data_IF_455914619918
#
_entry.id   IF_455914619918
#
_cell.length_a   1.000
_cell.length_b   1.000
_cell.length_c   1.000
_cell.angle_alpha   90.00
_cell.angle_beta   90.00
_cell.angle_gamma   90.00
#
_symmetry.space_group_name_H-M   'P 1'
#
loop_
_entity.id
_entity.type
_entity.pdbx_description
1 polymer ?
#
# COMPACT_ATOMS: atom_id res chain seq x y z
N UNK A 1 -16.69 8.90 -3.40
CA UNK A 1 -15.83 7.19 -3.73
C UNK A 1 -15.70 6.82 -2.38
N UNK A 2 -16.19 5.90 -2.63
CA UNK A 2 -15.96 4.53 -1.32
C UNK A 2 -14.06 4.08 -1.34
N UNK A 3 -13.23 4.32 -0.49
CA UNK A 3 -12.08 3.81 -0.87
C UNK A 3 -11.70 2.45 -1.31
N UNK A 4 -10.49 2.36 -1.48
CA UNK A 4 -10.24 1.19 -2.08
C UNK A 4 -10.45 0.05 -0.87
N UNK A 5 -10.58 -1.49 -1.60
CA UNK A 5 -10.87 -2.45 -0.83
C UNK A 5 -10.16 -2.51 0.23
N UNK A 6 -9.14 -2.08 0.79
CA UNK A 6 -7.78 -2.13 1.99
C UNK A 6 -8.70 -0.82 3.08
N UNK A 7 -9.26 0.19 2.21
CA UNK A 7 -9.42 1.45 3.04
C UNK A 7 -11.05 1.19 3.76
N UNK A 8 -11.97 -0.01 2.91
CA UNK A 8 -13.11 -0.34 3.45
C UNK A 8 -12.97 -1.04 4.75
N UNK A 9 -12.44 -2.27 4.17
CA UNK A 9 -11.91 -3.40 5.41
C UNK A 9 -11.16 -2.58 6.87
N UNK A 10 -10.43 -1.78 6.61
CA UNK A 10 -9.47 -1.53 7.55
C UNK A 10 -9.50 0.48 8.07
N UNK A 11 -10.71 0.70 7.12
CA UNK A 11 -10.35 2.20 7.70
C UNK A 11 -10.63 3.05 9.01
N UNK A 12 -11.01 2.10 9.74
CA UNK A 12 -11.35 2.77 10.88
C UNK A 12 -9.28 2.31 11.80
N UNK A 13 -8.55 1.48 11.63
CA UNK A 13 -7.61 1.26 12.28
C UNK A 13 -6.32 2.52 11.52
N UNK A 14 -7.02 2.38 9.75
CA UNK A 14 -5.93 3.92 9.27
C UNK A 14 -6.51 5.37 9.97
N UNK A 15 -7.82 5.27 11.00
CA UNK A 15 -8.18 6.25 11.35
C UNK A 15 -7.13 6.45 12.47
N UNK A 16 -6.82 5.18 13.45
CA UNK A 16 -6.44 5.30 14.53
C UNK A 16 -4.73 5.78 14.55
N UNK A 17 -4.41 5.18 13.52
CA UNK A 17 -3.03 5.45 13.31
C UNK A 17 -3.05 7.03 12.80
N UNK A 18 -3.99 7.55 11.98
CA UNK A 18 -3.69 9.40 12.25
C UNK A 18 -3.43 9.41 13.53
N UNK A 19 -4.41 9.23 14.66
CA UNK A 19 -4.22 9.55 16.07
C UNK A 19 -3.72 9.50 16.77
N UNK A 20 -2.61 8.38 16.36
CA UNK A 20 -1.57 7.40 17.18
C UNK A 20 -0.28 8.59 17.04
N UNK A 21 -0.12 9.01 15.58
CA UNK A 21 0.71 10.18 15.01
C UNK A 21 0.84 11.17 15.35
N UNK A 22 -0.68 11.46 16.63
CA UNK A 22 -1.09 13.01 16.91
C UNK A 22 -1.69 13.90 15.82
N UNK A 23 -2.00 13.57 14.47
CA UNK A 23 -3.15 13.83 13.68
C UNK A 23 -4.35 13.72 13.39
N UNK A 24 -5.32 14.61 13.46
CA UNK A 24 -6.86 14.91 13.24
C UNK A 24 -6.89 14.18 12.32
N UNK A 25 -7.88 13.34 11.89
CA UNK A 25 -8.51 12.70 10.82
C UNK A 25 -9.47 13.02 10.27
N UNK A 26 -10.23 14.35 10.69
CA UNK A 26 -11.42 15.36 10.59
C UNK A 26 -10.75 16.04 9.91
N UNK A 27 -9.31 16.90 10.69
CA UNK A 27 -9.22 18.36 10.32
C UNK A 27 -7.43 18.16 9.88
N UNK A 28 -6.76 17.41 9.02
CA UNK A 28 -5.54 17.55 8.55
C UNK A 28 -4.80 18.56 8.83
N UNK A 29 -4.85 19.62 9.04
CA UNK A 29 -4.23 20.31 9.78
C UNK A 29 -4.15 20.80 11.03
N UNK A 30 -4.79 20.31 11.90
CA UNK A 30 -4.37 19.91 13.30
C UNK A 30 -3.40 18.91 13.54
N UNK A 31 -2.59 18.93 14.03
CA UNK A 31 -1.50 17.87 14.73
C UNK A 31 -0.71 18.55 15.64
N UNK A 32 -0.26 17.47 16.86
CA UNK A 32 0.58 17.68 17.82
C UNK A 32 1.59 17.68 17.42
N UNK A 33 3.07 18.64 17.87
CA UNK A 33 4.10 18.84 16.84
C UNK A 33 5.19 18.06 17.91
N UNK A 34 4.58 17.35 19.30
CA UNK A 34 5.67 16.92 19.84
C UNK A 34 5.43 15.46 19.45
N UNK A 35 4.08 15.06 18.85
CA UNK A 35 3.92 13.66 18.17
C UNK A 35 3.93 13.27 17.03
N UNK A 36 3.37 13.84 16.58
CA UNK A 36 3.76 14.00 14.73
C UNK A 36 5.24 13.83 13.97
N UNK A 37 5.62 12.59 13.38
CA UNK A 37 6.90 13.36 13.02
C UNK A 37 7.09 14.15 11.58
N UNK A 38 8.03 14.46 11.66
CA UNK A 38 8.45 16.04 11.15
C UNK A 38 8.27 16.12 9.46
N UNK A 39 8.48 15.11 9.01
CA UNK A 39 8.40 14.96 7.64
C UNK A 39 6.49 15.47 7.73
N UNK A 40 5.69 14.52 8.02
CA UNK A 40 4.06 14.87 7.93
C UNK A 40 3.80 15.99 8.14
N UNK A 41 4.39 16.45 9.52
CA UNK A 41 4.29 18.07 9.90
C UNK A 41 4.61 19.26 8.73
N UNK A 42 5.76 18.96 8.23
CA UNK A 42 5.95 19.69 6.89
C UNK A 42 5.04 19.96 5.78
N UNK A 43 3.97 18.63 5.35
CA UNK A 43 3.15 18.87 4.71
C UNK A 43 1.78 19.26 5.65
N UNK A 44 1.67 18.89 6.76
CA UNK A 44 0.69 19.30 7.50
C UNK A 44 0.54 21.00 7.28
N UNK A 45 1.50 22.04 7.67
CA UNK A 45 1.71 23.15 7.69
C UNK A 45 1.68 23.45 6.34
N UNK A 46 2.08 23.12 4.87
CA UNK A 46 1.82 23.03 4.18
C UNK A 46 0.08 23.18 3.66
N UNK A 47 -0.20 22.37 4.46
CA UNK A 47 -2.06 22.34 4.19
C UNK A 47 -2.59 23.73 5.03
N UNK A 48 -2.41 23.75 6.04
CA UNK A 48 -2.53 24.69 6.98
C UNK A 48 -2.60 26.50 6.14
N UNK A 49 -1.35 26.43 5.96
CA UNK A 49 -0.85 27.81 4.99
C UNK A 49 -1.96 27.90 3.65
N UNK A 50 -2.12 26.97 3.25
CA UNK A 50 -3.19 26.58 1.85
C UNK A 50 -4.45 27.06 2.08
N UNK A 51 -4.57 26.25 3.43
CA UNK A 51 -6.49 27.10 3.94
C UNK A 51 -6.41 28.50 4.43
N UNK A 52 -5.45 28.60 5.16
CA UNK A 52 -5.42 30.27 5.34
C UNK A 52 -5.91 31.22 4.29
N UNK A 53 -4.29 31.42 3.03
CA UNK A 53 -4.46 31.88 2.12
C UNK A 53 -5.91 31.57 1.07
N UNK A 54 -6.34 30.33 1.22
CA UNK A 54 -7.97 29.79 0.70
C UNK A 54 -9.21 30.67 1.22
N UNK A 55 -9.06 30.84 2.30
CA UNK A 55 -9.79 31.84 3.15
C UNK A 55 -9.84 33.03 3.01
N UNK A 56 -8.48 33.71 2.93
CA UNK A 56 -8.17 35.14 2.60
C UNK A 56 -8.99 35.40 0.77
N UNK A 57 -9.06 34.33 0.33
CA UNK A 57 -9.28 34.42 -0.99
C UNK A 57 -11.13 35.04 -1.25
N UNK A 58 -11.67 33.66 -0.22
CA UNK A 58 -13.06 33.96 0.09
C UNK A 58 -13.63 34.83 0.43
N UNK A 59 -13.54 35.49 1.68
CA UNK A 59 -13.71 36.35 2.40
C UNK A 59 -13.58 37.76 1.57
N UNK A 60 -12.72 38.02 0.65
CA UNK A 60 -13.30 39.22 -0.65
C UNK A 60 -13.94 39.29 -0.91
N UNK A 61 -15.24 38.16 -0.90
CA UNK A 61 -16.68 37.75 -2.14
C UNK A 61 -17.65 38.26 -0.24
N UNK A 62 -18.06 39.67 -1.05
CA UNK A 62 -19.07 40.32 0.11
C UNK A 62 -20.46 39.77 -0.33
N UNK A 63 -21.03 38.88 0.98
CA UNK A 63 -22.41 39.11 0.66
C UNK A 63 -23.60 40.42 0.27
N UNK A 64 -24.19 40.85 -0.65
CA UNK A 64 -25.19 41.90 -0.83
C UNK A 64 -25.95 41.66 0.15
N UNK A 65 -26.18 43.40 0.10
CA UNK A 65 -27.39 43.68 1.20
C UNK A 65 -28.78 42.91 0.80
N UNK A 66 -28.58 42.31 -0.27
CA UNK A 66 -30.38 42.15 -0.82
C UNK A 66 -30.13 40.31 -1.64
N UNK A 67 -29.38 40.05 -0.79
CA UNK A 67 -28.96 38.01 -0.71
C UNK A 67 -28.72 37.44 -1.73
N UNK A 68 -28.53 38.71 -3.09
CA UNK A 68 -27.39 38.28 -4.38
C UNK A 68 -26.13 37.81 -4.41
N UNK A 69 -25.68 36.80 -4.63
CA UNK A 69 -23.82 36.58 -3.97
C UNK A 69 -23.89 37.11 -5.66
N UNK A 70 -23.30 38.22 -5.99
CA UNK A 70 -22.77 39.50 -6.97
C UNK A 70 -21.28 39.27 -6.65
N UNK A 71 -20.34 38.72 -6.23
CA UNK A 71 -19.51 38.69 -6.37
C UNK A 71 -19.18 38.43 -7.77
N UNK A 72 -18.93 38.63 -8.68
CA UNK A 72 -18.09 38.34 -10.17
C UNK A 72 -16.90 37.42 -9.70
N UNK A 73 -16.26 36.70 -9.17
CA UNK A 73 -14.90 36.19 -9.12
C UNK A 73 -14.49 36.03 -10.46
N UNK A 74 -13.49 37.20 -10.74
CA UNK A 74 -12.65 37.75 -11.77
C UNK A 74 -12.21 35.93 -12.53
N UNK A 75 -12.29 35.72 -13.77
CA UNK A 75 -11.47 34.33 -14.33
C UNK A 75 -10.23 34.02 -13.80
N UNK A 76 -9.53 35.42 -13.32
CA UNK A 76 -7.61 35.15 -13.05
C UNK A 76 -8.25 34.54 -11.27
N UNK A 77 -8.92 34.79 -10.37
CA UNK A 77 -9.05 34.90 -9.54
C UNK A 77 -9.48 33.59 -8.87
N UNK A 78 -10.64 33.17 -9.94
CA UNK A 78 -10.86 32.04 -9.93
C UNK A 78 -10.26 30.93 -10.21
N UNK A 79 -9.02 31.00 -11.34
CA UNK A 79 -8.32 30.00 -11.65
C UNK A 79 -6.80 30.02 -10.71
N UNK A 80 -6.63 31.16 -9.68
CA UNK A 80 -5.96 30.93 -8.85
C UNK A 80 -6.91 30.26 -7.70
N UNK A 81 -8.07 29.92 -7.37
CA UNK A 81 -8.73 29.28 -6.34
C UNK A 81 -8.39 27.75 -6.56
N UNK A 82 -9.02 27.86 -7.90
CA UNK A 82 -8.85 26.22 -8.38
C UNK A 82 -7.79 25.51 -8.59
N UNK A 83 -6.44 26.12 -8.50
CA UNK A 83 -5.19 25.97 -8.68
C UNK A 83 -4.71 25.29 -7.15
N UNK A 84 -5.23 26.39 -6.26
CA UNK A 84 -5.35 26.52 -4.84
C UNK A 84 -5.99 24.78 -4.03
N UNK A 85 -6.59 24.81 -4.62
CA UNK A 85 -8.18 23.52 -4.22
C UNK A 85 -7.01 22.54 -4.90
N UNK A 86 -6.89 22.13 -6.09
CA UNK A 86 -6.20 21.41 -6.80
C UNK A 86 -4.82 21.08 -5.74
N UNK A 87 -3.94 21.93 -5.09
CA UNK A 87 -2.56 21.55 -4.38
C UNK A 87 -3.62 21.08 -3.18
N UNK A 88 -3.97 21.79 -2.29
CA UNK A 88 -4.74 21.29 -1.13
C UNK A 88 -5.18 19.50 -1.30
N UNK A 89 -5.73 19.23 -1.95
CA UNK A 89 -6.34 17.95 -3.12
C UNK A 89 -5.40 17.14 -2.85
N UNK A 90 -3.97 17.01 -3.56
CA UNK A 90 -2.72 16.81 -3.53
C UNK A 90 -2.02 16.24 -2.02
N UNK A 91 -2.01 17.38 -1.78
CA UNK A 91 -1.30 17.18 -0.15
C UNK A 91 -2.40 16.00 0.68
N UNK A 92 -3.45 16.46 0.49
CA UNK A 92 -4.32 15.45 1.76
C UNK A 92 -4.26 14.23 1.05
N UNK A 93 -4.03 13.75 0.00
CA UNK A 93 -4.10 12.23 -0.42
C UNK A 93 -2.59 12.06 -0.42
N UNK A 94 -1.72 12.99 -0.18
CA UNK A 94 -0.38 12.28 -0.03
C UNK A 94 -0.35 11.85 1.80
N UNK A 95 -0.27 13.04 2.10
CA UNK A 95 -0.80 12.56 3.82
C UNK A 95 -1.50 11.42 4.26
N UNK A 96 -2.74 10.92 3.76
CA UNK A 96 -3.62 9.68 3.29
C UNK A 96 -3.01 8.64 3.14
N UNK A 97 -1.94 8.47 1.70
CA UNK A 97 -1.31 7.37 1.30
C UNK A 97 -0.31 7.36 2.50
N UNK A 98 0.61 8.13 3.19
CA UNK A 98 1.40 7.69 3.96
C UNK A 98 0.57 6.85 5.01
N UNK A 99 0.05 7.54 5.60
CA UNK A 99 -0.68 6.87 6.71
C UNK A 99 -1.62 5.70 6.59
N UNK A 100 -2.03 5.22 5.10
CA UNK A 100 -2.45 3.81 5.00
C UNK A 100 -1.22 3.35 4.45
N UNK A 101 -0.12 3.68 4.11
CA UNK A 101 0.76 2.49 4.13
C UNK A 101 1.70 2.68 5.19
N UNK A 102 1.58 2.97 6.45
CA UNK A 102 1.81 2.99 7.81
C UNK A 102 1.20 1.87 8.11
N UNK A 103 -0.46 1.43 8.10
CA UNK A 103 -0.96 1.19 8.43
C UNK A 103 -1.05 -0.23 7.27
N UNK A 104 -0.98 -0.18 6.11
CA UNK A 104 -0.59 -1.63 5.67
C UNK A 104 0.65 -2.60 6.09
N UNK A 105 1.81 -1.46 6.24
CA UNK A 105 2.90 -2.45 6.56
C UNK A 105 2.85 -3.00 7.89
N UNK A 106 1.93 -2.27 8.86
CA UNK A 106 1.87 -3.24 10.18
C UNK A 106 0.87 -4.14 10.35
N UNK A 107 0.56 -4.64 9.27
CA UNK A 107 -0.60 -5.65 9.00
C UNK A 107 0.12 -6.72 7.93
N UNK A 108 1.62 -6.20 7.44
CA UNK A 108 2.17 -6.96 6.46
C UNK A 108 1.68 -6.94 5.13
N UNK A 109 1.05 -5.64 4.92
CA UNK A 109 0.50 -5.80 3.51
C UNK A 109 1.39 -4.60 2.85
N UNK A 110 1.70 -4.67 1.70
CA UNK A 110 2.53 -3.86 0.81
C UNK A 110 1.67 -2.70 0.38
N UNK A 111 2.76 -1.46 0.02
CA UNK A 111 2.47 -0.38 0.10
C UNK A 111 1.54 0.32 -1.17
N UNK A 112 0.71 1.36 -1.51
CA UNK A 112 0.08 1.08 -2.24
C UNK A 112 0.90 2.37 -3.78
N UNK A 113 0.66 1.40 -4.53
CA UNK A 113 2.42 1.31 -5.55
C UNK A 113 3.48 0.31 -5.62
N UNK A 114 3.74 -0.09 -4.72
CA UNK A 114 4.17 -1.63 -5.53
C UNK A 114 4.25 -2.54 -5.96
N UNK A 115 4.55 -3.57 -6.88
CA UNK A 115 4.13 -4.37 -7.18
C UNK A 115 4.58 -5.31 -6.63
N UNK A 116 3.82 -6.60 -6.96
CA UNK A 116 3.86 -7.91 -5.74
C UNK A 116 5.67 -8.38 -5.42
N UNK A 117 5.93 -7.50 -4.69
CA UNK A 117 7.48 -8.02 -3.88
C UNK A 117 7.37 -9.62 -2.89
N UNK A 118 6.31 -9.95 -2.92
CA UNK A 118 6.23 -11.06 -1.96
C UNK A 118 6.97 -11.91 -1.84
N UNK A 119 8.23 -12.27 -3.15
CA UNK A 119 9.04 -13.67 -2.57
C UNK A 119 10.15 -13.37 -2.40
N UNK A 120 10.37 -11.57 -2.16
CA UNK A 120 11.65 -10.95 -1.79
C UNK A 120 11.03 -11.33 0.05
N UNK A 121 10.37 -10.46 0.09
CA UNK A 121 10.05 -10.39 1.80
C UNK A 121 9.23 -11.71 1.84
N UNK A 122 9.06 -12.57 1.95
CA UNK A 122 9.22 -13.90 2.51
C UNK A 122 10.67 -14.77 2.33
N UNK A 123 11.45 -14.19 1.43
CA UNK A 123 12.94 -14.92 2.07
C UNK A 123 13.37 -14.13 2.75
N UNK A 124 12.67 -12.80 3.07
CA UNK A 124 13.75 -11.65 4.33
C UNK A 124 12.91 -12.85 5.58
N UNK A 125 11.42 -12.67 5.37
CA UNK A 125 11.08 -13.15 6.84
C UNK A 125 12.05 -14.79 7.12
N UNK A 126 11.91 -15.73 6.24
CA UNK A 126 12.85 -16.76 6.26
C UNK A 126 14.07 -16.83 6.59
N UNK A 127 14.87 -15.91 5.97
CA UNK A 127 16.05 -15.62 6.64
C UNK A 127 16.46 -14.63 8.20
N UNK A 128 15.48 -13.95 8.65
CA UNK A 128 15.28 -13.99 10.33
C UNK A 128 14.71 -14.79 11.16
N UNK A 129 14.39 -16.09 10.34
CA UNK A 129 13.78 -16.81 11.31
C UNK A 129 15.04 -18.10 11.60
N UNK A 130 15.70 -18.33 10.51
CA UNK A 130 16.93 -19.01 10.20
C UNK A 130 17.84 -18.06 10.30
N UNK A 131 18.54 -17.65 10.61
CA UNK A 131 20.07 -17.49 10.84
C UNK A 131 21.13 -17.86 10.54
N UNK A 132 21.15 -19.08 10.79
CA UNK A 132 22.38 -19.84 11.17
C UNK A 132 22.19 -20.94 9.83
N UNK A 133 21.24 -20.59 8.79
CA UNK A 133 20.86 -21.70 8.15
C UNK A 133 21.14 -21.66 6.89
N UNK A 134 22.29 -22.34 5.95
CA UNK A 134 21.83 -22.04 4.29
C UNK A 134 20.39 -21.99 3.78
N UNK A 135 20.18 -20.24 3.44
CA UNK A 135 18.92 -20.64 2.60
C UNK A 135 19.49 -19.88 1.33
N UNK A 136 19.09 -20.58 0.65
CA UNK A 136 18.71 -21.03 -1.51
C UNK A 136 17.29 -20.47 -1.83
N UNK A 137 17.97 -19.49 -2.80
CA UNK A 137 16.67 -18.13 -3.66
C UNK A 137 16.33 -19.47 -4.84
N UNK A 138 15.32 -19.39 -5.43
CA UNK A 138 15.14 -19.68 -7.16
C UNK A 138 15.96 -20.73 -7.56
N UNK A 139 15.71 -21.65 -6.60
CA UNK A 139 16.46 -22.92 -6.82
C UNK A 139 15.75 -23.69 -7.92
N UNK A 140 17.20 -24.17 -9.02
CA UNK A 140 15.96 -25.15 -10.20
C UNK A 140 17.27 -26.49 -9.88
N UNK A 141 16.84 -27.64 -8.64
CA UNK A 141 17.38 -28.55 -8.54
C UNK A 141 17.27 -29.52 -9.76
N UNK A 142 18.37 -30.37 -10.28
CA UNK A 142 18.52 -31.09 -10.93
C UNK A 142 17.29 -32.25 -10.65
N UNK A 143 17.37 -32.89 -9.56
CA UNK A 143 15.78 -33.45 -8.80
C UNK A 143 14.33 -33.41 -8.83
N UNK A 144 14.36 -31.97 -9.48
CA UNK A 144 13.09 -31.27 -9.53
C UNK A 144 12.30 -31.17 -11.03
N UNK A 145 13.05 -31.60 -11.83
CA UNK A 145 12.59 -32.16 -13.23
C UNK A 145 12.07 -30.62 -13.86
N UNK A 146 13.39 -29.87 -13.86
CA UNK A 146 13.57 -28.60 -14.02
C UNK A 146 12.47 -27.31 -13.94
N UNK A 147 11.45 -27.95 -12.56
CA UNK A 147 10.90 -26.81 -12.16
C UNK A 147 11.92 -25.89 -11.33
N UNK A 148 11.03 -24.92 -10.25
CA UNK A 148 11.82 -24.02 -9.54
C UNK A 148 11.05 -24.04 -7.55
N UNK A 149 12.20 -23.80 -7.16
CA UNK A 149 12.08 -23.65 -5.74
C UNK A 149 11.71 -22.28 -5.44
N UNK A 150 11.36 -21.69 -5.11
CA UNK A 150 11.20 -20.07 -4.59
C UNK A 150 12.31 -19.93 -3.16
N UNK A 151 12.25 -20.86 -2.33
CA UNK A 151 13.15 -20.93 -0.79
C UNK A 151 13.60 -22.41 -0.73
N UNK A 152 14.82 -22.64 -0.59
CA UNK A 152 15.10 -23.83 -0.20
C UNK A 152 16.49 -23.99 0.70
N UNK A 153 16.04 -24.45 2.21
CA UNK A 153 16.91 -24.26 3.07
C UNK A 153 17.47 -26.33 3.27
N UNK A 154 18.53 -26.76 2.33
CA UNK A 154 18.90 -28.15 2.09
C UNK A 154 19.50 -28.61 3.66
N UNK A 155 19.39 -27.88 5.11
CA UNK A 155 20.55 -28.51 5.88
C UNK A 155 18.98 -29.47 6.60
N UNK A 156 17.59 -28.62 6.63
CA UNK A 156 16.74 -28.92 7.47
C UNK A 156 15.68 -29.35 6.14
N UNK A 157 15.96 -30.09 5.38
CA UNK A 157 15.04 -30.43 4.01
C UNK A 157 13.71 -29.38 4.01
N UNK A 158 13.74 -28.32 4.17
CA UNK A 158 12.31 -27.16 4.18
C UNK A 158 12.78 -26.83 2.54
N UNK A 159 11.52 -27.04 1.90
CA UNK A 159 11.12 -25.90 0.62
C UNK A 159 9.89 -25.04 0.80
N UNK A 160 10.02 -23.88 0.76
CA UNK A 160 9.04 -22.92 0.78
C UNK A 160 8.44 -22.41 0.01
N UNK A 161 7.55 -22.26 -0.38
CA UNK A 161 6.91 -21.90 -1.87
C UNK A 161 6.32 -20.71 -1.84
N UNK A 162 6.33 -19.36 -2.63
CA UNK A 162 5.09 -18.38 -2.58
C UNK A 162 3.83 -18.71 -3.64
N UNK A 163 2.53 -18.80 -2.81
CA UNK A 163 1.76 -18.79 -3.69
C UNK A 163 0.77 -17.78 -4.12
N UNK A 164 0.72 -16.55 -4.75
CA UNK A 164 -0.10 -15.77 -5.48
C UNK A 164 -1.58 -15.93 -5.58
N UNK A 165 -2.41 -14.40 -6.36
CA UNK A 165 -3.29 -15.03 -6.50
C UNK A 165 -3.85 -15.54 -7.80
N UNK A 166 -2.17 -15.80 -8.41
CA UNK A 166 -2.96 -16.77 -9.92
C UNK A 166 -2.76 -18.52 -9.19
N UNK A 167 -2.44 -18.42 -7.92
CA UNK A 167 -3.15 -19.86 -7.02
C UNK A 167 -4.40 -20.36 -6.73
N UNK A 168 -5.07 -19.57 -6.78
CA UNK A 168 -6.48 -19.58 -6.10
C UNK A 168 -7.06 -19.09 -7.64
N UNK A 169 -6.94 -18.07 -8.43
CA UNK A 169 -8.10 -17.27 -9.20
C UNK A 169 -7.54 -17.48 -10.64
N UNK A 170 -8.69 -17.54 -11.64
CA UNK A 170 -7.88 -17.60 -13.10
C UNK A 170 -7.87 -15.98 -13.18
N UNK A 171 -6.33 -15.80 -13.60
CA UNK A 171 -6.18 -14.50 -13.64
C UNK A 171 -6.40 -14.25 -15.87
N UNK A 172 -7.18 -13.54 -16.32
CA UNK A 172 -7.42 -13.34 -17.72
C UNK A 172 -5.99 -13.28 -18.33
N UNK A 173 -5.52 -11.94 -17.80
CA UNK A 173 -4.26 -11.44 -18.52
C UNK A 173 -3.11 -12.25 -18.41
N UNK A 174 -3.07 -13.48 -17.51
CA UNK A 174 -2.37 -14.88 -17.76
C UNK A 174 -2.27 -15.92 -18.35
N UNK A 175 -3.77 -16.20 -19.29
CA UNK A 175 -3.94 -17.15 -19.80
C UNK A 175 -5.49 -18.30 -18.94
N UNK A 176 -5.86 -17.18 -18.22
CA UNK A 176 -7.31 -17.35 -17.47
C UNK A 176 -6.78 -18.97 -16.87
N UNK A 177 -8.32 -20.20 -17.19
CA UNK A 177 -8.20 -20.98 -16.34
C UNK A 177 -7.10 -22.48 -16.94
N UNK A 178 -7.14 -21.91 -17.76
CA UNK A 178 -6.17 -22.71 -18.53
C UNK A 178 -4.62 -22.56 -18.10
N UNK A 179 -4.66 -22.02 -17.60
CA UNK A 179 -3.06 -21.53 -17.00
C UNK A 179 -3.38 -22.02 -15.81
N UNK A 180 -4.24 -21.40 -14.97
CA UNK A 180 -4.68 -22.21 -13.21
C UNK A 180 -4.52 -23.49 -13.30
N UNK A 181 -4.99 -24.21 -14.40
CA UNK A 181 -4.73 -25.52 -14.59
C UNK A 181 -3.37 -26.24 -14.58
N UNK A 182 -2.58 -25.78 -15.21
CA UNK A 182 -1.39 -26.32 -15.49
C UNK A 182 -0.48 -25.68 -14.29
N UNK A 183 -0.98 -24.82 -13.28
CA UNK A 183 -0.21 -24.21 -12.63
C UNK A 183 -0.10 -25.40 -11.28
N UNK A 184 -1.63 -25.52 -10.96
CA UNK A 184 -1.92 -26.64 -10.27
C UNK A 184 -1.36 -28.02 -10.41
N UNK A 185 -1.11 -28.28 -11.62
CA UNK A 185 -0.45 -29.74 -12.02
C UNK A 185 1.27 -29.31 -11.39
N UNK A 186 1.78 -28.49 -12.05
CA UNK A 186 3.11 -28.38 -11.59
C UNK A 186 3.20 -28.07 -10.20
N UNK A 187 1.90 -27.06 -9.62
CA UNK A 187 2.17 -27.40 -8.10
C UNK A 187 2.16 -28.86 -7.21
N UNK A 188 1.44 -30.04 -7.86
CA UNK A 188 1.41 -31.22 -7.05
C UNK A 188 2.74 -31.88 -8.12
N UNK A 189 2.80 -31.28 -8.87
CA UNK A 189 4.05 -32.47 -9.12
C UNK A 189 5.67 -32.40 -8.01
N UNK A 190 5.76 -30.64 -7.94
CA UNK A 190 6.88 -30.02 -7.01
C UNK A 190 6.40 -30.87 -5.74
N UNK A 191 5.32 -30.96 -5.17
CA UNK A 191 4.92 -31.59 -4.02
C UNK A 191 5.21 -33.10 -4.11
N UNK A 192 4.81 -33.66 -5.15
CA UNK A 192 5.15 -35.23 -4.94
C UNK A 192 6.70 -35.31 -5.15
N UNK A 193 7.76 -34.88 -6.04
CA UNK A 193 8.91 -34.92 -6.32
C UNK A 193 9.60 -34.57 -4.25
N UNK A 194 9.11 -33.42 -3.96
CA UNK A 194 9.76 -33.14 -2.56
C UNK A 194 9.52 -34.44 -1.82
N UNK A 195 8.28 -34.90 -1.64
CA UNK A 195 7.83 -35.85 -0.70
C UNK A 195 8.68 -37.15 -1.06
N UNK A 196 9.05 -37.83 -2.21
CA UNK A 196 9.67 -38.55 -2.67
C UNK A 196 11.00 -38.66 -1.74
N UNK A 197 11.56 -37.63 -2.02
CA UNK A 197 13.39 -37.19 -1.05
C UNK A 197 12.90 -36.72 0.33
N UNK A 198 11.83 -36.64 1.00
CA UNK A 198 11.58 -36.25 2.34
C UNK A 198 12.09 -34.69 2.63
N UNK A 199 11.78 -34.26 1.25
CA UNK A 199 11.61 -32.85 1.83
C UNK A 199 9.99 -32.41 2.28
N UNK A 200 10.29 -31.73 3.27
CA UNK A 200 9.01 -30.96 3.54
C UNK A 200 8.64 -29.10 2.54
N UNK A 201 7.82 -29.64 1.61
CA UNK A 201 7.39 -28.44 1.35
C UNK A 201 6.07 -27.56 1.57
N UNK A 202 6.53 -26.47 1.98
CA UNK A 202 5.28 -25.44 2.46
C UNK A 202 5.01 -24.52 1.69
#
# INVERSE_FOLDING_TARGET
MYGGQFTQSYGWYIRQNFLRIGVDPANKSNFLSDICPREIQKLLTEVKNLKVMRNDLTSKVYPSTDGTIRGKINRDEWEVQRKMEKQLSKRHREIVKIIENLTREEFGFRKVGEQWVSETLLYQLVTQLYPTQKIIRNIRPAWLDGLELDIYLPEINLAIEYQGQQHYRPVKSWGGEKALKALKQRDARKKELCLALGIILV
#
